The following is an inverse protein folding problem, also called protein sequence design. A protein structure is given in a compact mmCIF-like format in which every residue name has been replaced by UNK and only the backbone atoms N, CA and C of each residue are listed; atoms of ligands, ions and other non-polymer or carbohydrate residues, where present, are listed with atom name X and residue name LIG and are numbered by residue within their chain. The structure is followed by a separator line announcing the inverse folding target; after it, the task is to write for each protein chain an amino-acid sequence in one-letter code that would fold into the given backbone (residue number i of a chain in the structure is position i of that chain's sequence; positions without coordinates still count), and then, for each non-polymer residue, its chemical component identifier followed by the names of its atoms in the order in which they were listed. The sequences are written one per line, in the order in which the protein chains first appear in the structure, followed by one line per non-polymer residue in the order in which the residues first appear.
data_IF_958131546856
#
_entry.id   IF_958131546856
#
_cell.length_a   1.000
_cell.length_b   1.000
_cell.length_c   1.000
_cell.angle_alpha   90.00
_cell.angle_beta   90.00
_cell.angle_gamma   90.00
#
_symmetry.space_group_name_H-M   'P 1'
#
loop_
_entity.id
_entity.type
_entity.pdbx_description
1 polymer ?
#
# COMPACT_ATOMS: atom_id res chain seq x y z
N UNK A 1 -20.70 -1.61 -4.30
CA UNK A 1 -19.27 -0.63 -4.32
C UNK A 1 -18.23 -1.58 -4.27
N UNK A 2 -17.12 -1.60 -5.75
CA UNK A 2 -15.96 -1.70 -5.61
C UNK A 2 -15.16 -0.47 -6.22
N UNK A 3 -13.90 -0.46 -4.98
CA UNK A 3 -12.87 0.24 -5.16
C UNK A 3 -12.26 -0.09 -5.61
N UNK A 4 -11.32 0.50 -6.79
CA UNK A 4 -10.20 -0.08 -8.15
C UNK A 4 -9.02 0.77 -7.81
N UNK A 5 -8.08 0.26 -8.20
CA UNK A 5 -7.03 1.27 -8.69
C UNK A 5 -5.97 0.09 -8.82
N UNK A 6 -4.97 0.50 -10.17
CA UNK A 6 -3.81 0.18 -10.63
C UNK A 6 -2.44 0.85 -10.62
N UNK A 7 -1.10 0.22 -10.38
CA UNK A 7 -0.06 0.65 -9.92
C UNK A 7 0.09 1.61 -8.31
N UNK A 8 0.23 2.68 -8.70
CA UNK A 8 -0.22 3.78 -7.57
C UNK A 8 -1.58 4.26 -7.50
N UNK A 9 -2.53 4.00 -7.93
CA UNK A 9 -3.51 3.72 -7.94
C UNK A 9 -4.19 2.42 -6.86
N UNK A 10 -3.56 1.31 -7.17
CA UNK A 10 -3.85 0.09 -6.33
C UNK A 10 -3.36 -0.09 -4.88
N UNK A 11 -2.02 0.76 -4.77
CA UNK A 11 -1.28 0.78 -3.24
C UNK A 11 -2.70 2.09 -2.73
N UNK A 12 -3.16 3.20 -3.38
CA UNK A 12 -3.97 4.21 -2.77
C UNK A 12 -5.34 2.87 -2.42
N UNK A 13 -5.59 1.93 -3.52
CA UNK A 13 -6.59 1.11 -3.19
C UNK A 13 -6.58 0.61 -1.69
N UNK A 14 -5.38 0.16 -1.27
CA UNK A 14 -5.45 -0.39 0.01
C UNK A 14 -5.34 -0.18 0.78
N UNK A 15 -4.69 1.46 0.73
CA UNK A 15 -4.35 1.97 1.73
C UNK A 15 -5.98 3.23 2.15
N UNK A 16 -6.68 3.55 1.43
CA UNK A 16 -7.56 4.13 1.55
C UNK A 16 -9.10 3.26 1.50
N UNK A 17 -8.69 1.90 2.00
CA UNK A 17 -9.83 0.57 1.44
C UNK A 17 -10.95 1.30 2.76
N UNK A 18 -10.63 1.01 3.87
CA UNK A 18 -11.45 1.17 5.37
C UNK A 18 -11.81 2.12 5.53
N UNK A 19 -11.17 3.51 5.39
CA UNK A 19 -11.40 5.10 5.21
C UNK A 19 -12.62 4.84 4.50
N UNK A 20 -12.73 4.78 3.27
CA UNK A 20 -14.02 4.93 2.00
C UNK A 20 -14.68 4.35 2.53
N UNK A 21 -15.19 2.49 2.89
CA UNK A 21 -15.73 1.53 3.39
C UNK A 21 -16.74 2.57 4.24
N UNK A 22 -15.56 3.01 5.46
CA UNK A 22 -16.15 4.05 6.35
C UNK A 22 -17.60 5.44 5.93
N UNK A 23 -17.31 6.23 4.66
CA UNK A 23 -17.60 6.89 4.62
C UNK A 23 -19.24 6.64 3.60
N UNK A 24 -19.33 5.45 2.87
CA UNK A 24 -20.47 4.55 2.66
C UNK A 24 -21.02 3.73 3.72
N UNK A 25 -21.51 3.97 5.12
CA UNK A 25 -22.32 3.09 5.91
C UNK A 25 -23.54 1.96 5.38
N UNK A 26 -24.01 2.69 4.63
CA UNK A 26 -25.17 2.37 4.39
C UNK A 26 -25.13 1.20 2.84
N UNK A 27 -24.27 0.89 2.26
CA UNK A 27 -23.52 0.04 1.36
C UNK A 27 -23.50 -1.33 1.48
N UNK A 28 -24.38 -2.10 1.31
CA UNK A 28 -24.48 -3.35 1.74
C UNK A 28 -23.18 -4.71 1.39
N UNK A 29 -22.59 -4.25 0.51
CA UNK A 29 -21.33 -4.83 -0.15
C UNK A 29 -20.47 -3.81 -0.63
N UNK A 30 -19.18 -3.53 0.09
CA UNK A 30 -17.99 -3.09 -0.52
C UNK A 30 -16.89 -3.94 -0.45
N UNK A 31 -16.08 -3.58 -1.52
CA UNK A 31 -14.72 -5.06 -1.78
C UNK A 31 -13.99 -3.49 -2.31
N UNK A 32 -12.45 -3.73 -2.00
CA UNK A 32 -11.36 -3.71 -2.86
C UNK A 32 -10.69 -4.46 -3.78
N UNK A 33 -10.27 -3.72 -4.67
CA UNK A 33 -9.08 -3.90 -5.64
C UNK A 33 -8.03 -4.02 -5.94
N UNK A 34 -6.87 -4.25 -5.73
CA UNK A 34 -5.64 -3.93 -6.20
C UNK A 34 -4.94 -4.37 -7.03
N UNK A 35 -4.57 -3.68 -8.29
CA UNK A 35 -3.96 -4.29 -9.45
C UNK A 35 -2.14 -3.69 -9.60
N UNK A 36 -1.42 -4.09 -10.04
CA UNK A 36 -0.08 -4.13 -10.14
C UNK A 36 0.46 -2.89 -8.91
N UNK A 37 -0.30 -2.51 -7.81
CA UNK A 37 -0.03 -1.98 -6.64
C UNK A 37 0.42 -2.75 -5.60
N UNK A 38 1.23 -3.57 -5.20
CA UNK A 38 1.91 -4.46 -4.10
C UNK A 38 3.20 -4.35 -4.41
N UNK A 39 3.90 -2.76 -3.97
CA UNK A 39 5.55 -2.94 -3.86
C UNK A 39 6.08 -3.28 -2.92
N UNK A 40 7.23 -3.66 -2.79
CA UNK A 40 7.78 -4.53 -1.72
C UNK A 40 9.39 -3.43 -1.62
N UNK A 41 9.18 -2.53 -0.19
CA UNK A 41 10.41 -2.55 -0.05
C UNK A 41 12.13 -2.48 -0.74
N UNK A 42 12.06 -3.88 -0.55
CA UNK A 42 13.52 -4.95 -0.57
C UNK A 42 13.63 -5.27 0.52
N UNK A 43 13.71 -5.86 1.50
CA UNK A 43 14.31 -6.34 2.66
C UNK A 43 15.53 -6.85 2.67
N UNK A 44 16.29 -7.00 1.43
CA UNK A 44 17.88 -8.38 1.31
C UNK A 44 18.25 -7.61 -0.10
N UNK A 45 19.64 -7.57 0.19
CA UNK A 45 20.48 -7.15 -1.22
C UNK A 45 20.04 -7.50 -2.69
N UNK A 46 19.07 -9.00 -2.73
CA UNK A 46 18.93 -9.67 -3.45
C UNK A 46 18.28 -9.16 -4.77
N UNK A 47 17.52 -8.05 -4.11
CA UNK A 47 16.38 -7.06 -4.80
C UNK A 47 17.89 -5.64 -5.16
N UNK A 48 17.57 -5.52 -6.45
CA UNK A 48 18.56 -4.92 -6.98
C UNK A 48 18.17 -3.10 -6.64
N UNK A 49 18.70 -2.38 -6.04
CA UNK A 49 18.33 -0.96 -5.73
C UNK A 49 17.14 -0.95 -4.55
N UNK A 50 17.43 -1.72 -3.49
CA UNK A 50 16.92 -1.94 -2.24
C UNK A 50 17.07 -0.49 -1.42
N UNK A 51 18.07 -0.22 -1.24
CA UNK A 51 18.95 0.77 -0.34
C UNK A 51 18.12 2.59 -1.17
N UNK A 52 17.88 2.47 -2.40
CA UNK A 52 17.73 3.66 -3.01
C UNK A 52 16.38 3.38 -3.45
N UNK A 53 15.48 2.52 -3.42
CA UNK A 53 14.28 2.59 -3.15
C UNK A 53 13.25 3.05 -1.65
N UNK A 54 13.78 2.44 -0.61
CA UNK A 54 13.12 2.97 0.82
C UNK A 54 13.60 4.60 0.83
N UNK A 55 14.80 4.95 0.59
CA UNK A 55 15.04 7.05 0.37
C UNK A 55 14.24 7.13 -0.50
N UNK A 56 13.95 6.78 -1.70
CA UNK A 56 12.75 7.23 -2.71
C UNK A 56 11.61 7.10 -2.11
N UNK A 57 11.04 6.51 -1.57
CA UNK A 57 9.70 6.40 -1.16
C UNK A 57 9.73 6.99 0.00
N UNK A 58 10.85 7.36 0.87
CA UNK A 58 10.72 8.43 1.94
C UNK A 58 10.23 9.56 1.60
N UNK A 59 10.75 10.31 0.40
CA UNK A 59 10.38 11.34 -0.30
C UNK A 59 8.57 11.38 -1.01
N UNK A 60 8.19 10.66 -0.89
CA UNK A 60 7.04 10.61 -1.32
C UNK A 60 6.49 10.56 -0.61
N UNK A 61 6.72 9.63 0.48
CA UNK A 61 5.75 9.58 1.85
C UNK A 61 5.58 11.26 2.77
N UNK A 62 6.87 11.84 2.61
CA UNK A 62 7.23 13.08 3.41
C UNK A 62 6.18 14.21 2.43
N UNK A 63 6.14 14.16 1.15
CA UNK A 63 5.62 15.03 0.09
C UNK A 63 4.29 15.14 -0.25
N UNK A 64 3.65 13.95 -0.30
CA UNK A 64 2.74 13.53 -0.48
C UNK A 64 1.95 13.47 1.06
N UNK A 65 2.35 13.80 2.62
CA UNK A 65 1.98 13.59 3.70
C UNK A 65 1.26 12.12 3.68
N UNK A 66 1.92 11.29 3.21
CA UNK A 66 1.68 9.64 3.37
C UNK A 66 1.02 9.23 4.59
N UNK A 67 2.18 9.80 5.52
CA UNK A 67 1.77 9.38 7.05
C UNK A 67 0.88 9.44 7.69
N UNK A 68 -0.04 10.31 7.74
CA UNK A 68 -0.89 10.51 7.90
C UNK A 68 -2.82 9.12 7.69
N UNK A 69 -2.28 8.80 6.82
CA UNK A 69 -3.25 7.41 5.92
C UNK A 69 -2.28 6.08 6.59
N UNK A 70 -1.55 6.28 6.94
CA UNK A 70 -0.63 4.67 7.31
C UNK A 70 -0.91 4.32 8.47
N UNK A 71 -1.30 2.40 8.57
CA UNK A 71 -2.00 2.09 9.96
C UNK A 71 -1.36 2.71 11.40
N UNK A 72 -1.90 2.70 12.23
CA UNK A 72 -1.29 3.32 13.72
C UNK A 72 -0.38 2.47 13.91
N UNK A 73 -0.77 0.75 14.08
CA UNK A 73 -0.10 -0.36 14.64
C UNK A 73 0.73 -0.53 13.54
N UNK A 74 1.01 -0.23 12.24
CA UNK A 74 2.18 -0.19 11.60
C UNK A 74 3.19 0.58 12.24
N UNK A 75 2.85 1.72 12.57
CA UNK A 75 3.60 3.07 12.65
C UNK A 75 4.27 2.94 14.03
N UNK A 76 3.70 2.10 15.11
CA UNK A 76 4.16 1.84 16.26
C UNK A 76 5.10 0.92 16.26
N UNK A 77 5.07 0.00 15.25
CA UNK A 77 6.11 -1.33 15.41
C UNK A 77 7.73 -1.36 14.98
N UNK A 78 7.61 0.05 13.77
CA UNK A 78 8.99 -0.34 12.82
C UNK A 78 8.90 1.15 12.38
N UNK A 79 9.57 1.47 11.58
CA UNK A 79 9.87 2.37 11.07
C UNK A 79 8.39 3.42 9.92
N UNK A 80 8.41 4.13 10.49
CA UNK A 80 6.62 4.65 9.81
C UNK A 80 6.77 5.11 8.17
N UNK A 81 8.12 5.23 7.58
CA UNK A 81 7.97 4.59 6.50
C UNK A 81 8.08 3.80 5.67
N UNK A 82 8.44 2.55 6.16
CA UNK A 82 8.31 1.66 6.23
C UNK A 82 6.96 1.09 5.78
N UNK A 83 6.01 1.39 6.73
CA UNK A 83 4.39 1.19 6.32
C UNK A 83 4.03 2.06 5.30
N UNK A 84 4.63 2.37 4.34
CA UNK A 84 4.12 2.64 3.24
C UNK A 84 4.41 1.32 1.88
N UNK A 85 4.64 0.51 2.41
CA UNK A 85 5.13 -0.23 1.56
C UNK A 85 3.97 -1.52 1.90
N UNK A 86 3.11 -1.90 1.13
CA UNK A 86 2.10 -3.30 1.64
C UNK A 86 2.41 -4.29 2.31
N UNK A 87 4.04 -5.02 2.19
CA UNK A 87 3.82 -5.98 3.24
C UNK A 87 3.75 -5.79 4.53
N UNK A 88 4.14 -4.77 4.92
CA UNK A 88 3.94 -4.16 5.93
C UNK A 88 2.91 -3.80 7.37
N UNK A 89 1.61 -3.28 5.87
CA UNK A 89 0.54 -2.78 6.37
C UNK A 89 -0.76 -3.74 5.61
N UNK A 90 -0.73 -4.63 4.80
CA UNK A 90 -2.25 -5.11 4.48
C UNK A 90 -2.85 -5.88 5.92
N UNK A 91 -1.99 -6.47 6.32
CA UNK A 91 -2.40 -7.23 7.31
C UNK A 91 -3.65 -5.89 8.49
N UNK A 92 -3.58 -5.03 8.18
CA UNK A 92 -4.23 -4.15 9.29
C UNK A 92 -5.69 -3.50 8.18
N UNK A 93 -5.81 -4.12 6.97
CA UNK A 93 -6.54 -3.73 6.58
C UNK A 93 -8.18 -4.86 7.19
N UNK A 94 -9.32 -4.24 7.54
CA UNK A 94 -10.36 -4.88 7.31
C UNK A 94 -11.27 -5.41 6.57
N UNK A 95 -11.68 -4.27 5.63
CA UNK A 95 -12.26 -4.72 4.37
C UNK A 95 -11.90 -5.96 3.57
N UNK A 96 -12.48 -6.24 2.48
CA UNK A 96 -12.33 -6.93 1.96
C UNK A 96 -11.62 -7.01 0.77
N UNK A 97 -9.89 -6.97 0.75
CA UNK A 97 -9.42 -6.84 -0.57
C UNK A 97 -8.92 -7.82 -1.42
N UNK A 98 -9.19 -7.93 -2.90
CA UNK A 98 -8.58 -8.80 -3.78
C UNK A 98 -7.20 -8.15 -4.31
N UNK A 99 -6.21 -8.80 -4.45
CA UNK A 99 -4.86 -8.07 -5.26
C UNK A 99 -4.63 -9.25 -6.38
N UNK A 100 -4.38 -8.25 -7.67
CA UNK A 100 -3.84 -8.59 -8.68
C UNK A 100 -2.32 -8.17 -8.87
N UNK A 101 -1.45 -9.24 -8.63
CA UNK A 101 0.04 -8.97 -9.03
C UNK A 101 0.99 -9.63 -9.74
N UNK A 102 1.58 -9.06 -10.72
CA UNK A 102 2.51 -9.86 -11.40
C UNK A 102 3.75 -10.53 -10.31
N UNK A 103 3.99 -11.67 -10.24
CA UNK A 103 5.32 -12.13 -9.70
C UNK A 103 6.56 -11.17 -10.19
N UNK A 104 6.56 -10.81 -11.35
CA UNK A 104 7.59 -9.49 -12.08
C UNK A 104 6.73 -8.76 -12.55
N UNK A 105 6.95 -7.75 -11.48
CA UNK A 105 6.50 -6.36 -11.81
C UNK A 105 7.09 -5.49 -12.47
N UNK A 106 7.12 -5.11 -13.31
CA UNK A 106 7.52 -4.17 -14.52
C UNK A 106 8.34 -2.59 -13.60
N UNK A 107 8.10 -2.27 -12.32
CA UNK A 107 7.27 -0.73 -11.63
C UNK A 107 8.48 -1.72 -10.69
N UNK A 108 8.21 -2.76 -10.02
CA UNK A 108 9.20 -3.15 -8.99
C UNK A 108 10.66 -3.06 -9.19
N UNK A 109 10.77 -3.83 -10.69
CA UNK A 109 11.91 -4.13 -11.13
C UNK A 109 12.64 -2.96 -11.61
N UNK A 110 12.34 -1.82 -12.04
CA UNK A 110 13.11 -0.76 -12.02
C UNK A 110 13.76 0.30 -10.96
#
# INVERSE_FOLDING_TARGET
ILFAGGSAGGLAAMLHCDMLRSMVPNVGRFKCFADAGFFLAGTNESVFGYDFREHQFDNVVLKHEIAKYLPEECKTQMNPNLCFFPQNFIQYIKTPLFLAESSIDSYQVI
#
